data_IF_827068568843
#
_entry.id   IF_827068568843
#
_cell.length_a   1.000
_cell.length_b   1.000
_cell.length_c   1.000
_cell.angle_alpha   90.00
_cell.angle_beta   90.00
_cell.angle_gamma   90.00
#
_symmetry.space_group_name_H-M   'P 1'
#
loop_
_entity.id
_entity.type
_entity.pdbx_description
1 polymer ?
#
# COMPACT_ATOMS: atom_id res chain seq x y z
N UNK A 1 25.38 0.88 30.46
CA UNK A 1 25.10 2.20 29.98
C UNK A 1 23.86 1.98 29.37
N UNK A 2 22.82 2.13 29.21
CA UNK A 2 21.59 1.64 28.40
C UNK A 2 21.63 2.81 27.66
N UNK A 3 21.78 2.45 26.20
CA UNK A 3 21.48 3.44 24.73
C UNK A 3 20.16 3.27 24.92
N UNK A 4 19.30 4.60 25.12
CA UNK A 4 18.03 4.71 24.35
C UNK A 4 18.63 5.31 23.26
N UNK A 5 18.31 4.20 22.05
CA UNK A 5 17.72 4.51 20.72
C UNK A 5 16.28 5.60 21.16
N UNK A 6 16.23 6.89 20.75
CA UNK A 6 14.54 7.16 20.43
C UNK A 6 14.27 6.47 19.13
N UNK A 7 12.77 5.75 19.27
CA UNK A 7 12.28 5.33 18.32
C UNK A 7 11.52 6.29 18.05
N UNK A 8 12.50 7.05 16.58
CA UNK A 8 11.47 8.01 16.01
C UNK A 8 10.18 7.20 15.26
N UNK A 9 9.05 7.21 16.19
CA UNK A 9 7.91 6.94 15.37
C UNK A 9 7.39 7.93 13.84
N UNK A 10 7.38 6.86 13.14
CA UNK A 10 7.43 7.37 11.96
C UNK A 10 5.61 7.79 11.67
N UNK A 11 5.40 8.78 11.14
CA UNK A 11 4.26 9.44 11.12
C UNK A 11 4.18 9.50 9.36
N UNK A 12 2.72 8.81 8.93
CA UNK A 12 2.05 9.61 7.50
C UNK A 12 2.24 10.94 7.35
N UNK A 13 2.67 11.17 6.30
CA UNK A 13 2.70 12.55 5.32
C UNK A 13 1.51 12.62 4.38
N UNK A 14 0.57 13.65 5.67
CA UNK A 14 -0.69 14.27 4.99
C UNK A 14 -0.25 15.43 4.14
N UNK A 15 -0.21 15.33 3.01
CA UNK A 15 -0.14 16.74 2.03
C UNK A 15 -1.75 17.04 0.94
N UNK A 16 -1.70 18.19 0.92
CA UNK A 16 -2.98 18.47 -0.11
C UNK A 16 -2.46 18.36 -1.18
N UNK A 17 -3.45 17.53 -2.32
CA UNK A 17 -3.35 18.00 -3.90
C UNK A 17 -3.98 17.97 -4.15
N UNK A 18 -4.08 19.71 -4.52
CA UNK A 18 -4.84 21.17 -4.71
C UNK A 18 -5.82 20.35 -6.73
N UNK A 19 -4.54 19.88 -7.23
CA UNK A 19 -4.95 19.04 -8.67
C UNK A 19 -5.89 18.42 -8.57
N UNK A 20 -6.42 17.46 -7.43
CA UNK A 20 -7.42 16.43 -7.21
C UNK A 20 -8.22 17.35 -6.28
N UNK A 21 -8.53 17.99 -5.36
CA UNK A 21 -8.81 18.23 -4.09
C UNK A 21 -9.00 17.38 -2.76
N UNK A 22 -8.03 16.51 -2.49
CA UNK A 22 -7.42 15.21 -1.84
C UNK A 22 -6.48 15.38 -1.05
N UNK A 23 -6.19 14.67 0.10
CA UNK A 23 -5.09 14.31 0.76
C UNK A 23 -4.48 13.30 0.13
N UNK A 24 -3.03 13.67 0.23
CA UNK A 24 -2.53 12.59 -0.25
C UNK A 24 -2.20 11.60 0.62
N UNK A 25 -2.21 10.35 0.85
CA UNK A 25 -1.14 9.44 1.37
C UNK A 25 -0.38 8.87 1.69
N UNK A 26 0.92 9.87 2.10
CA UNK A 26 1.88 9.74 2.17
C UNK A 26 2.91 10.56 1.03
N UNK A 27 3.81 10.72 0.80
CA UNK A 27 4.81 11.59 -0.21
C UNK A 27 3.81 10.97 -1.75
N UNK A 28 3.76 9.93 -2.03
CA UNK A 28 3.45 9.51 -3.14
C UNK A 28 2.51 9.30 -3.53
N UNK A 29 1.18 9.41 -2.59
CA UNK A 29 0.04 8.91 -2.31
C UNK A 29 -0.10 7.14 -2.68
N UNK A 30 0.89 6.69 -2.19
CA UNK A 30 0.82 5.26 -3.11
C UNK A 30 1.29 3.95 -1.48
N UNK A 31 1.05 4.95 -0.73
CA UNK A 31 1.95 3.93 0.71
C UNK A 31 0.33 2.56 0.83
N UNK A 32 -0.77 2.81 0.92
CA UNK A 32 -1.57 1.33 1.34
C UNK A 32 -1.14 0.43 0.01
N UNK A 33 -0.94 0.72 -0.84
CA UNK A 33 -0.81 -0.06 -2.44
C UNK A 33 0.65 -0.70 -1.89
N UNK A 34 1.75 -0.03 -1.71
CA UNK A 34 3.36 -0.83 -1.03
C UNK A 34 2.70 -1.40 -0.22
N UNK A 35 2.10 -1.39 0.79
CA UNK A 35 2.25 -2.14 1.92
C UNK A 35 1.70 -3.38 1.35
N UNK A 36 0.96 -3.35 0.70
CA UNK A 36 0.03 -4.96 -0.30
C UNK A 36 0.96 -5.67 -0.79
N UNK A 37 1.60 -4.95 -1.91
CA UNK A 37 2.61 -5.42 -2.84
C UNK A 37 3.97 -6.45 -1.58
N UNK A 38 4.06 -5.47 -0.58
CA UNK A 38 5.35 -6.22 0.72
C UNK A 38 4.46 -7.42 1.40
N UNK A 39 3.15 -7.71 1.86
CA UNK A 39 2.35 -8.64 2.34
C UNK A 39 2.24 -9.61 1.37
N UNK A 40 2.25 -9.23 0.24
CA UNK A 40 1.88 -10.26 -0.93
C UNK A 40 3.34 -10.75 -1.32
N UNK A 41 4.28 -10.06 -0.94
CA UNK A 41 5.55 -10.92 -1.31
C UNK A 41 6.26 -11.53 -0.40
N UNK A 42 5.64 -11.12 1.06
CA UNK A 42 6.28 -11.92 2.08
C UNK A 42 4.98 -12.80 2.58
N UNK A 43 5.61 -14.62 2.40
CA UNK A 43 4.70 -15.56 3.15
C UNK A 43 4.18 -15.49 4.48
N UNK A 44 4.70 -15.15 5.34
CA UNK A 44 5.15 -15.08 6.52
C UNK A 44 4.01 -14.10 7.05
N UNK A 45 4.29 -12.77 6.38
CA UNK A 45 3.24 -10.93 6.74
C UNK A 45 1.69 -11.43 5.94
N UNK A 46 1.95 -12.63 4.97
CA UNK A 46 0.41 -12.83 4.41
C UNK A 46 -0.48 -13.77 4.74
N UNK A 47 0.50 -14.58 5.63
CA UNK A 47 -0.14 -15.69 6.46
C UNK A 47 -1.13 -15.24 8.22
N UNK A 48 -0.03 -14.39 8.64
CA UNK A 48 0.06 -13.40 9.81
C UNK A 48 -1.35 -12.69 9.79
N UNK A 49 -1.31 -11.65 8.36
CA UNK A 49 -2.90 -11.13 8.22
C UNK A 49 -4.50 -11.94 8.00
N UNK A 50 -3.58 -12.92 7.10
CA UNK A 50 -4.62 -13.78 6.93
C UNK A 50 -5.69 -14.33 8.02
N UNK A 51 -4.53 -14.90 8.95
CA UNK A 51 -5.62 -15.55 10.08
C UNK A 51 -5.68 -13.99 11.40
N UNK A 52 -5.13 -13.37 11.31
CA UNK A 52 -5.92 -12.18 12.01
C UNK A 52 -7.21 -11.99 11.47
N UNK A 53 -7.40 -11.92 10.49
CA UNK A 53 -8.41 -11.85 9.40
C UNK A 53 -9.93 -12.25 10.02
N UNK A 54 -9.39 -13.40 10.17
CA UNK A 54 -10.41 -15.11 10.50
C UNK A 54 -10.25 -14.64 11.89
N UNK A 55 -9.55 -14.23 12.60
CA UNK A 55 -9.93 -13.72 13.84
C UNK A 55 -10.91 -12.75 14.20
N UNK A 56 -10.84 -11.38 13.60
CA UNK A 56 -11.75 -10.69 13.60
C UNK A 56 -12.99 -11.08 13.19
N UNK A 57 -13.05 -11.38 11.80
CA UNK A 57 -14.82 -12.23 11.28
C UNK A 57 -15.28 -13.46 12.00
N UNK A 58 -14.77 -13.45 12.73
CA UNK A 58 -14.80 -15.07 13.53
C UNK A 58 -15.62 -16.30 12.97
N UNK A 59 -16.59 -16.16 13.79
CA UNK A 59 -17.80 -17.43 13.08
C UNK A 59 -18.84 -17.10 12.69
N UNK A 60 -18.48 -15.56 11.97
CA UNK A 60 -19.66 -14.41 11.18
C UNK A 60 -20.94 -14.23 12.60
N UNK A 61 -22.15 -14.31 11.96
CA UNK A 61 -23.26 -13.25 12.90
C UNK A 61 -23.66 -14.67 13.61
N UNK A 62 -23.91 -14.48 14.66
CA UNK A 62 -24.76 -15.41 15.66
C UNK A 62 -25.88 -16.25 15.33
N UNK A 63 -26.98 -15.16 14.30
CA UNK A 63 -27.55 -15.91 13.21
C UNK A 63 -27.37 -15.90 12.11
N UNK A 64 -27.45 -17.18 11.34
CA UNK A 64 -27.20 -17.84 10.38
C UNK A 64 -27.63 -17.07 8.78
N UNK A 65 -29.11 -16.68 8.94
CA UNK A 65 -29.74 -16.36 8.11
C UNK A 65 -29.37 -14.56 7.58
N UNK A 66 -28.61 -13.88 9.06
CA UNK A 66 -28.33 -12.59 8.53
C UNK A 66 -27.13 -12.75 7.59
N UNK A 67 -26.27 -13.65 7.66
CA UNK A 67 -25.24 -14.09 6.95
C UNK A 67 -25.61 -14.08 5.23
N UNK A 68 -26.89 -14.97 4.75
CA UNK A 68 -27.29 -15.26 3.69
C UNK A 68 -27.76 -13.77 3.37
N UNK A 69 -27.69 -13.03 3.66
CA UNK A 69 -28.90 -11.75 2.91
C UNK A 69 -28.43 -11.28 1.92
N UNK A 70 -28.35 -10.74 0.83
CA UNK A 70 -28.29 -10.25 0.02
C UNK A 70 -28.47 -8.24 0.24
N UNK A 71 -27.27 -7.72 0.25
CA UNK A 71 -27.31 -6.53 0.37
C UNK A 71 -27.46 -5.44 -1.08
N UNK A 72 -27.20 -6.38 -2.13
CA UNK A 72 -26.83 -5.66 -3.21
C UNK A 72 -27.32 -6.31 -4.30
N UNK A 73 -27.35 -5.49 -5.85
CA UNK A 73 -27.91 -6.15 -7.28
C UNK A 73 -26.74 -6.93 -7.41
N UNK A 74 -25.58 -7.11 -7.18
CA UNK A 74 -24.43 -8.33 -7.49
C UNK A 74 -24.30 -9.28 -6.71
N UNK A 75 -25.35 -9.41 -5.78
CA UNK A 75 -25.23 -10.83 -5.32
C UNK A 75 -24.42 -10.50 -3.94
N UNK A 76 -23.99 -9.57 -3.65
CA UNK A 76 -23.09 -9.56 -2.33
C UNK A 76 -23.73 -9.85 -0.88
N UNK A 77 -23.61 -10.98 -0.51
CA UNK A 77 -24.18 -11.37 1.04
C UNK A 77 -23.10 -10.63 2.31
N UNK A 78 -24.18 -10.34 3.10
CA UNK A 78 -23.23 -9.95 4.31
C UNK A 78 -22.16 -10.49 4.81
N UNK A 79 -22.55 -11.77 4.56
CA UNK A 79 -21.12 -12.75 5.33
C UNK A 79 -20.06 -12.33 4.46
N UNK A 80 -20.24 -12.16 3.15
CA UNK A 80 -19.18 -11.80 2.08
C UNK A 80 -18.70 -10.33 2.61
N UNK A 81 -19.49 -9.35 2.68
CA UNK A 81 -19.01 -8.33 2.89
C UNK A 81 -18.21 -7.97 4.71
N UNK A 82 -18.57 -9.02 5.62
CA UNK A 82 -18.22 -8.66 6.51
C UNK A 82 -16.35 -9.44 6.60
N UNK A 83 -16.62 -10.26 5.73
CA UNK A 83 -15.10 -11.38 5.46
C UNK A 83 -14.14 -9.92 4.69
N UNK A 84 -14.74 -9.27 3.51
CA UNK A 84 -14.46 -7.99 3.47
C UNK A 84 -13.70 -6.96 4.28
N UNK A 85 -14.59 -6.52 4.78
CA UNK A 85 -14.19 -5.45 6.34
C UNK A 85 -13.12 -5.98 7.10
N UNK A 86 -13.14 -7.61 7.68
CA UNK A 86 -12.34 -8.08 8.55
C UNK A 86 -10.92 -7.93 8.08
N UNK A 87 -10.84 -8.77 6.26
CA UNK A 87 -9.51 -8.08 5.86
C UNK A 87 -8.68 -6.95 5.83
N UNK A 88 -9.42 -5.83 5.61
CA UNK A 88 -9.02 -4.62 5.49
C UNK A 88 -8.87 -3.95 6.74
N UNK A 89 -10.02 -4.15 7.66
CA UNK A 89 -9.59 -3.81 8.74
C UNK A 89 -7.83 -4.75 9.62
N UNK A 90 -7.94 -5.82 9.13
CA UNK A 90 -6.94 -6.81 10.06
C UNK A 90 -5.58 -5.69 9.22
N UNK A 91 -5.47 -5.46 7.98
CA UNK A 91 -4.16 -4.75 7.47
C UNK A 91 -4.03 -3.56 7.74
N UNK A 92 -5.34 -2.96 7.39
CA UNK A 92 -5.25 -0.84 7.59
C UNK A 92 -5.43 -0.66 8.45
N UNK A 93 -6.42 -1.65 9.45
CA UNK A 93 -7.30 -0.66 10.95
C UNK A 93 -8.09 -0.34 10.69
N UNK A 94 -8.10 0.30 9.43
CA UNK A 94 -9.79 0.72 8.52
C UNK A 94 -10.02 -0.18 7.79
N UNK A 95 -11.35 0.67 7.38
CA UNK A 95 -12.19 -0.21 5.93
C UNK A 95 -13.16 0.74 5.71
N UNK A 96 -13.86 0.72 4.38
CA UNK A 96 -14.83 1.49 3.86
C UNK A 96 -15.57 0.84 2.91
N UNK A 97 -17.02 1.45 3.50
CA UNK A 97 -18.74 0.85 3.04
C UNK A 97 -19.19 1.38 2.23
N UNK A 98 -19.90 1.44 1.03
CA UNK A 98 -20.67 2.20 0.63
C UNK A 98 -21.80 2.04 0.27
N UNK A 99 -23.13 3.17 1.08
CA UNK A 99 -24.31 3.13 1.04
C UNK A 99 -24.93 4.16 -0.01
N UNK A 100 -25.56 3.45 -0.72
CA UNK A 100 -26.70 4.01 -1.42
C UNK A 100 -28.63 4.34 -0.40
N UNK A 101 -29.08 5.46 -0.85
CA UNK A 101 -30.20 4.88 -0.26
C UNK A 101 -31.37 5.44 -1.49
N UNK A 102 -32.33 4.96 -0.91
CA UNK A 102 -33.85 5.31 -1.46
C UNK A 102 -34.32 6.35 -1.75
N UNK A 103 -35.39 7.00 -2.36
CA UNK A 103 -36.11 8.05 -1.93
C UNK A 103 -36.84 8.05 -0.48
N UNK A 104 -37.19 7.26 0.12
CA UNK A 104 -37.50 7.28 1.33
C UNK A 104 -36.41 7.35 2.50
N UNK A 105 -35.91 7.65 1.65
CA UNK A 105 -33.82 7.88 2.59
C UNK A 105 -33.93 6.71 3.76
N UNK A 106 -34.08 5.69 3.09
CA UNK A 106 -33.87 4.34 3.63
C UNK A 106 -32.60 3.54 2.87
N UNK A 107 -31.76 2.47 3.17
CA UNK A 107 -30.51 1.85 2.87
C UNK A 107 -30.99 1.05 1.66
N UNK A 108 -30.81 1.05 0.53
CA UNK A 108 -30.95 0.59 -0.75
C UNK A 108 -30.22 -0.80 -1.34
N UNK A 109 -28.63 -0.77 -1.12
CA UNK A 109 -27.52 -1.23 -1.37
C UNK A 109 -26.28 -0.58 -0.33
N UNK A 110 -26.09 -1.61 -0.26
CA UNK A 110 -24.57 -1.87 0.88
C UNK A 110 -23.38 -2.07 -0.51
N UNK A 111 -22.29 -1.36 -0.57
CA UNK A 111 -21.33 -2.43 -1.34
C UNK A 111 -19.88 -2.07 -0.63
N UNK A 112 -18.92 -2.87 -0.68
CA UNK A 112 -18.09 -2.77 -0.31
C UNK A 112 -16.93 -2.19 -1.05
N UNK A 113 -15.88 -1.27 -0.12
CA UNK A 113 -15.02 -0.53 -1.28
C UNK A 113 -13.83 -0.68 -0.39
N UNK A 114 -12.73 -0.75 -1.26
CA UNK A 114 -11.14 -1.31 -0.91
C UNK A 114 -11.13 -0.23 -0.03
N UNK A 115 -9.92 -0.43 0.82
CA UNK A 115 -9.63 0.92 1.87
C UNK A 115 -9.03 1.13 1.22
N UNK A 116 -7.88 0.58 0.23
CA UNK A 116 -6.38 1.28 -0.71
C UNK A 116 -6.71 2.01 -1.56
N UNK A 117 -8.38 1.75 -2.19
CA UNK A 117 -8.56 2.72 -3.23
C UNK A 117 -9.40 4.33 -2.52
N UNK A 118 -9.47 4.58 -1.06
CA UNK A 118 -9.97 5.64 -0.70
C UNK A 118 -8.99 6.85 -0.56
N UNK A 119 -9.26 7.98 -0.62
CA UNK A 119 -8.42 9.20 0.22
C UNK A 119 -9.53 10.07 0.94
N UNK A 120 -9.14 11.03 1.87
CA UNK A 120 -9.76 11.80 2.07
C UNK A 120 -10.24 13.10 1.02
N UNK A 121 -11.16 13.78 1.09
CA UNK A 121 -11.02 15.17 0.94
C UNK A 121 -10.48 16.01 1.50
N UNK A 122 -9.65 17.11 0.71
CA UNK A 122 -8.94 18.31 1.20
C UNK A 122 -10.08 19.37 1.69
N UNK A 123 -9.59 19.30 2.90
CA UNK A 123 -10.37 20.47 3.68
C UNK A 123 -10.56 22.08 3.69
N UNK A 124 -9.63 21.98 3.07
CA UNK A 124 -9.18 23.63 2.34
C UNK A 124 -10.08 24.02 1.09
N UNK A 125 -10.42 22.56 0.63
CA UNK A 125 -11.14 22.54 -0.93
C UNK A 125 -12.93 22.40 -0.58
N UNK A 126 -13.45 23.69 -0.88
CA UNK A 126 -15.05 23.59 0.15
C UNK A 126 -15.80 22.64 -1.12
N UNK A 127 -15.41 22.09 -2.67
CA UNK A 127 -16.20 20.97 -3.36
C UNK A 127 -15.96 19.87 -2.30
N UNK A 128 -14.48 19.36 -1.80
CA UNK A 128 -14.13 17.94 -1.60
C UNK A 128 -14.14 18.04 0.14
N UNK A 129 -14.25 19.00 1.05
CA UNK A 129 -13.82 18.61 2.60
C UNK A 129 -14.90 17.98 2.87
N UNK A 130 -16.08 17.79 2.74
CA UNK A 130 -16.78 16.66 3.55
C UNK A 130 -16.73 14.96 2.36
N UNK A 131 -16.27 14.91 1.80
CA UNK A 131 -16.32 13.96 0.69
C UNK A 131 -14.92 13.16 0.59
N UNK A 132 -14.91 11.50 -0.08
CA UNK A 132 -14.09 10.79 0.32
C UNK A 132 -13.99 10.68 -1.58
N UNK A 133 -12.70 10.32 -1.76
CA UNK A 133 -12.37 9.88 -3.08
C UNK A 133 -12.36 8.81 -3.29
N UNK A 134 -12.87 8.37 -4.40
CA UNK A 134 -12.62 6.91 -4.73
C UNK A 134 -12.19 6.25 -6.04
N UNK A 135 -10.47 6.09 -6.24
CA UNK A 135 -9.94 5.57 -7.46
C UNK A 135 -9.05 4.21 -7.09
N UNK A 136 -9.35 3.59 -8.20
CA UNK A 136 -8.48 1.87 -7.99
C UNK A 136 -7.01 2.57 -8.42
N UNK A 137 -6.53 3.19 -8.89
CA UNK A 137 -4.52 3.27 -9.77
C UNK A 137 -4.59 4.28 -9.00
N UNK A 138 -4.56 4.92 -7.29
CA UNK A 138 -3.76 5.63 -6.70
C UNK A 138 -2.36 5.16 -6.70
N UNK A 139 -1.31 5.56 -7.14
CA UNK A 139 0.09 5.29 -6.99
C UNK A 139 0.92 3.94 -8.22
N UNK A 140 -0.08 4.00 -9.40
CA UNK A 140 0.49 3.59 -10.65
C UNK A 140 1.38 4.78 -11.50
N UNK A 141 2.05 4.09 -11.22
CA UNK A 141 3.44 5.24 -11.99
C UNK A 141 3.34 6.12 -13.25
N UNK A 142 1.86 6.37 -13.73
CA UNK A 142 1.39 7.23 -14.73
C UNK A 142 0.63 8.28 -14.25
N UNK A 143 0.83 9.43 -13.47
CA UNK A 143 0.36 10.18 -12.37
C UNK A 143 -0.53 11.06 -13.54
N UNK A 144 0.54 11.33 -14.90
CA UNK A 144 0.29 12.02 -16.14
C UNK A 144 -1.22 11.50 -16.25
N UNK A 145 -1.71 10.38 -16.19
CA UNK A 145 -3.07 10.05 -16.86
C UNK A 145 -4.63 9.95 -16.01
N UNK A 146 -4.02 9.96 -14.76
CA UNK A 146 -5.56 10.37 -13.76
C UNK A 146 -6.25 11.37 -13.96
N UNK A 147 -7.00 11.38 -13.99
CA UNK A 147 -8.29 12.55 -14.73
C UNK A 147 -9.09 12.49 -13.31
N UNK A 148 -9.21 14.19 -12.65
CA UNK A 148 -10.25 14.51 -12.17
C UNK A 148 -11.63 13.51 -12.70
N UNK A 149 -12.19 13.43 -13.54
CA UNK A 149 -13.39 12.72 -13.73
C UNK A 149 -13.72 11.61 -13.73
N UNK A 150 -12.30 10.67 -13.53
CA UNK A 150 -11.99 9.36 -13.48
C UNK A 150 -12.53 9.10 -11.63
N UNK A 151 -12.09 9.90 -10.98
CA UNK A 151 -12.47 10.26 -9.40
C UNK A 151 -13.19 9.85 -9.26
N UNK A 152 -14.52 9.42 -8.11
CA UNK A 152 -15.35 9.23 -7.78
C UNK A 152 -15.23 9.70 -6.40
N UNK A 153 -16.22 10.71 -6.33
CA UNK A 153 -16.31 11.80 -5.17
C UNK A 153 -17.62 11.15 -4.49
N UNK A 154 -17.56 10.54 -3.02
CA UNK A 154 -18.86 10.50 -2.23
C UNK A 154 -18.62 11.22 -0.74
N UNK A 155 -19.94 11.57 -0.68
CA UNK A 155 -20.20 12.35 0.51
C UNK A 155 -20.18 11.26 1.65
N UNK A 156 -19.53 12.09 2.82
CA UNK A 156 -19.29 11.56 4.07
C UNK A 156 -20.48 10.67 5.19
N UNK A 157 -20.64 9.87 5.47
CA UNK A 157 -21.62 8.98 6.03
C UNK A 157 -22.36 9.83 6.91
N UNK A 158 -23.62 10.23 6.94
CA UNK A 158 -24.43 10.81 7.88
C UNK A 158 -25.67 10.17 7.68
N UNK A 159 -25.95 9.38 9.06
CA UNK A 159 -27.62 8.38 8.69
C UNK A 159 -28.65 9.67 8.89
N UNK A 160 -28.84 10.64 9.43
CA UNK A 160 -29.67 11.65 9.59
C UNK A 160 -29.99 12.22 8.32
N UNK A 161 -31.90 11.78 8.00
CA UNK A 161 -32.26 12.40 6.82
C UNK A 161 -32.14 13.31 6.35
N UNK A 162 -32.22 14.55 7.09
CA UNK A 162 -31.95 15.90 6.34
C UNK A 162 -30.74 16.24 5.87
N UNK A 163 -29.61 15.48 6.51
CA UNK A 163 -28.33 15.39 6.01
C UNK A 163 -28.40 15.32 4.19
N UNK A 164 -29.12 13.44 4.08
CA UNK A 164 -29.12 12.88 3.31
C UNK A 164 -30.17 13.86 2.14
N UNK A 165 -31.00 14.15 2.70
CA UNK A 165 -31.85 15.62 1.60
C UNK A 165 -31.07 16.15 1.61
N UNK A 166 -29.89 16.72 2.22
CA UNK A 166 -28.97 18.49 1.56
C UNK A 166 -28.10 17.96 0.58
N UNK A 167 -27.43 16.69 1.03
CA UNK A 167 -26.61 15.59 -0.32
C UNK A 167 -27.46 15.60 -1.64
N UNK A 168 -28.66 15.00 -1.73
CA UNK A 168 -29.17 14.88 -2.86
C UNK A 168 -29.76 15.99 -3.01
N UNK A 169 -29.88 17.09 -2.46
CA UNK A 169 -30.16 18.47 -3.11
C UNK A 169 -28.84 19.14 -3.88
N UNK A 170 -27.74 19.44 -2.80
CA UNK A 170 -26.67 19.89 -3.56
C UNK A 170 -26.09 18.91 -5.07
N UNK A 171 -26.34 17.39 -5.08
CA UNK A 171 -25.78 16.50 -5.57
C UNK A 171 -26.56 17.17 -7.13
N UNK A 172 -28.36 18.04 -6.89
CA UNK A 172 -28.70 17.96 -8.10
C UNK A 172 -30.15 17.16 -8.54
N UNK A 173 -30.54 16.64 -7.04
CA UNK A 173 -31.33 15.01 -7.52
C UNK A 173 -30.71 13.74 -7.22
N UNK A 174 -31.66 13.12 -7.14
CA UNK A 174 -31.41 11.39 -6.75
C UNK A 174 -30.91 10.82 -8.18
N UNK A 175 -30.94 11.19 -9.32
CA UNK A 175 -30.40 10.53 -10.25
C UNK A 175 -28.59 11.11 -9.92
N UNK A 176 -28.38 11.94 -9.85
CA UNK A 176 -27.23 12.59 -9.54
C UNK A 176 -25.86 12.21 -8.12
N UNK A 177 -26.89 11.99 -7.30
CA UNK A 177 -26.39 11.38 -6.32
C UNK A 177 -26.29 10.01 -6.19
N UNK A 178 -24.55 9.60 -5.66
CA UNK A 178 -24.11 8.69 -5.63
C UNK A 178 -24.06 7.85 -4.44
N UNK A 179 -24.84 8.57 -3.05
CA UNK A 179 -24.88 7.53 -1.94
C UNK A 179 -23.01 8.22 -1.08
N UNK A 180 -23.81 7.88 0.01
CA UNK A 180 -22.23 8.07 1.31
C UNK A 180 -21.36 6.94 1.22
N UNK A 181 -20.24 7.33 1.97
CA UNK A 181 -19.17 6.61 2.24
C UNK A 181 -18.81 6.32 3.94
N UNK A 182 -19.28 5.25 4.48
CA UNK A 182 -18.90 5.32 5.44
C UNK A 182 -17.64 4.58 5.76
N UNK A 183 -16.29 5.39 6.54
CA UNK A 183 -15.00 5.33 6.41
C UNK A 183 -14.67 4.99 7.85
N UNK A 184 -14.24 4.03 8.12
CA UNK A 184 -14.01 3.94 9.91
C UNK A 184 -12.72 3.89 9.43
N UNK A 185 -11.33 5.16 10.48
CA UNK A 185 -10.24 5.26 10.54
C UNK A 185 -9.92 4.97 12.36
N UNK A 186 -9.39 4.45 12.75
CA UNK A 186 -8.77 5.11 14.14
C UNK A 186 -7.98 6.57 14.42
N UNK A 187 -7.47 6.74 13.07
CA UNK A 187 -6.61 8.35 13.06
C UNK A 187 -7.61 9.30 12.65
N UNK A 188 -8.47 10.14 13.40
CA UNK A 188 -9.90 10.95 13.02
C UNK A 188 -9.27 11.88 12.11
N UNK A 189 -8.22 12.80 11.86
CA UNK A 189 -7.95 13.43 11.11
C UNK A 189 -6.81 13.02 10.09
N UNK A 190 -5.94 12.04 10.52
CA UNK A 190 -4.95 11.55 9.42
C UNK A 190 -5.64 9.89 9.37
N UNK A 191 -4.41 9.68 8.07
CA UNK A 191 -4.48 8.15 7.59
C UNK A 191 -3.80 7.56 8.80
N UNK A 192 -4.55 6.21 8.77
CA UNK A 192 -3.81 5.47 9.95
C UNK A 192 -2.35 4.53 9.35
N UNK A 193 -1.23 4.56 10.17
CA UNK A 193 0.27 4.15 9.89
C UNK A 193 -0.22 2.27 9.88
N UNK A 194 0.08 2.00 9.05
CA UNK A 194 -0.27 0.13 9.06
C UNK A 194 0.50 -0.27 10.12
N UNK A 195 0.02 -1.54 10.68
CA UNK A 195 1.03 -2.16 12.16
C UNK A 195 2.51 -2.62 10.93
N UNK A 196 2.40 -3.48 9.95
CA UNK A 196 3.29 -3.78 8.93
C UNK A 196 4.62 -3.18 8.83
N UNK A 197 4.52 -1.58 8.75
CA UNK A 197 5.16 -0.86 8.94
C UNK A 197 6.35 -0.93 9.89
N UNK A 198 6.16 -1.12 11.16
CA UNK A 198 7.52 -1.10 11.83
C UNK A 198 8.25 -2.56 12.07
N UNK A 199 7.55 -3.66 11.36
CA UNK A 199 8.13 -4.60 10.38
C UNK A 199 8.43 -4.74 9.08
N UNK A 200 8.49 -3.83 8.30
CA UNK A 200 8.36 -3.57 6.84
C UNK A 200 9.90 -4.03 6.17
N UNK A 201 10.90 -3.90 7.05
CA UNK A 201 12.37 -4.33 6.51
C UNK A 201 12.29 -5.77 6.29
N UNK A 202 11.72 -6.46 8.01
CA UNK A 202 12.04 -7.87 8.02
C UNK A 202 11.25 -8.68 6.80
N UNK A 203 9.93 -8.38 6.30
CA UNK A 203 9.18 -8.66 5.28
C UNK A 203 9.95 -8.06 3.88
N UNK A 204 10.61 -7.20 3.46
CA UNK A 204 11.52 -6.72 2.00
C UNK A 204 12.56 -7.78 2.19
N UNK A 205 13.26 -8.14 3.58
CA UNK A 205 14.10 -9.51 3.69
C UNK A 205 14.09 -10.46 3.13
N UNK A 206 12.92 -11.17 4.03
CA UNK A 206 12.03 -12.21 3.50
C UNK A 206 11.90 -12.23 2.25
N UNK A 207 11.33 -11.40 1.25
CA UNK A 207 11.10 -11.06 -0.12
C UNK A 207 12.20 -11.39 -1.01
N UNK A 208 13.21 -10.37 -0.61
CA UNK A 208 14.85 -10.40 -0.98
C UNK A 208 14.89 -11.98 -1.05
N UNK A 209 15.58 -12.38 -0.07
CA UNK A 209 15.94 -13.85 0.03
C UNK A 209 14.97 -14.86 -0.80
N UNK A 210 13.76 -14.81 -1.05
CA UNK A 210 13.41 -15.85 -1.72
C UNK A 210 13.49 -15.92 -3.41
N UNK A 211 13.51 -14.07 -3.71
CA UNK A 211 13.83 -14.10 -4.97
C UNK A 211 15.34 -14.55 -5.11
N UNK A 212 16.07 -14.62 -4.28
CA UNK A 212 17.54 -14.46 -4.40
C UNK A 212 17.42 -16.07 -4.74
N UNK A 213 16.77 -17.42 -3.50
CA UNK A 213 16.77 -18.67 -3.92
C UNK A 213 16.08 -18.74 -5.19
N UNK A 214 15.24 -18.34 -5.24
CA UNK A 214 14.47 -18.92 -6.54
C UNK A 214 15.35 -18.47 -7.99
N UNK A 215 16.11 -17.04 -7.88
CA UNK A 215 16.76 -17.42 -9.13
C UNK A 215 18.06 -17.96 -8.71
N UNK A 216 18.86 -18.60 -7.54
CA UNK A 216 19.50 -19.61 -7.63
C UNK A 216 19.13 -21.36 -8.12
N UNK A 217 17.96 -21.30 -7.47
CA UNK A 217 17.40 -22.65 -8.02
C UNK A 217 17.27 -22.75 -9.55
N UNK A 218 16.69 -21.55 -10.18
CA UNK A 218 16.49 -21.73 -11.56
C UNK A 218 17.58 -21.50 -12.70
N UNK A 219 18.30 -21.07 -11.99
CA UNK A 219 20.00 -20.30 -12.81
C UNK A 219 21.16 -21.38 -12.67
N UNK A 220 20.88 -22.97 -11.70
CA UNK A 220 21.48 -24.03 -11.60
C UNK A 220 22.77 -23.24 -10.86
N UNK A 221 22.74 -22.54 -9.81
CA UNK A 221 23.40 -22.53 -8.52
C UNK A 221 24.90 -21.53 -9.25
N UNK A 222 24.63 -20.97 -10.84
CA UNK A 222 25.91 -20.36 -11.09
C UNK A 222 26.22 -19.06 -10.52
N UNK A 223 27.52 -19.01 -9.61
CA UNK A 223 27.73 -17.57 -8.72
C UNK A 223 27.72 -16.46 -10.12
N UNK A 224 26.85 -15.35 -9.63
CA UNK A 224 26.63 -14.31 -10.75
C UNK A 224 28.44 -13.77 -10.70
N UNK A 225 29.14 -14.26 -9.65
CA UNK A 225 30.79 -13.97 -9.80
C UNK A 225 31.29 -14.78 -9.36
N UNK A 226 32.39 -15.03 -10.37
CA UNK A 226 33.66 -15.65 -10.25
C UNK A 226 34.65 -14.82 -9.84
N UNK A 227 35.32 -14.82 -8.67
CA UNK A 227 36.28 -14.24 -8.00
C UNK A 227 37.51 -15.00 -8.82
N UNK A 228 38.15 -14.90 -9.53
CA UNK A 228 39.30 -15.59 -10.01
C UNK A 228 40.93 -14.41 -9.25
N UNK A 229 40.91 -15.36 -7.98
CA UNK A 229 42.29 -15.41 -7.47
C UNK A 229 43.10 -15.77 -7.95
N UNK A 230 44.09 -15.24 -9.25
CA UNK A 230 45.26 -15.17 -9.67
C UNK A 230 46.48 -15.03 -8.57
N UNK A 231 46.73 -15.60 -7.80
CA UNK A 231 48.19 -15.98 -7.11
C UNK A 231 49.03 -15.46 -8.12
N UNK A 232 49.45 -14.41 -7.97
CA UNK A 232 50.86 -14.07 -8.95
C UNK A 232 51.68 -14.61 -7.84
N UNK A 233 52.26 -15.46 -8.21
CA UNK A 233 53.57 -16.50 -7.76
C UNK A 233 54.60 -15.62 -8.55
N UNK A 234 55.37 -14.57 -7.34
CA UNK A 234 56.03 -14.14 -7.82
C UNK A 234 57.83 -15.34 -7.61
N UNK A 235 57.66 -15.61 -8.92
CA UNK A 235 58.90 -16.45 -9.19
C UNK A 235 59.38 -15.36 -9.28
N UNK A 236 60.38 -15.74 -7.98
CA UNK A 236 61.58 -15.04 -7.43
C UNK A 236 62.44 -15.57 -8.57
N UNK A 237 62.72 -14.45 -9.77
CA UNK A 237 63.52 -14.76 -10.51
C UNK A 237 64.79 -14.99 -9.93
N UNK A 238 65.59 -16.26 -9.69
CA UNK A 238 67.21 -16.30 -9.16
C UNK A 238 68.03 -16.36 -10.67
N UNK A 239 67.39 -16.10 -11.35
CA UNK A 239 68.88 -15.75 -12.42
C UNK A 239 69.68 -14.95 -12.16
N UNK A 240 70.97 -15.06 -12.00
CA UNK A 240 72.43 -14.53 -11.63
C UNK A 240 71.92 -13.17 -12.88
N UNK A 241 72.38 -11.87 -12.06
CA UNK A 241 72.31 -10.53 -12.69
C UNK A 241 73.30 -10.85 -14.11
N UNK A 242 72.76 -11.09 -15.70
CA UNK A 242 73.75 -10.64 -16.52
C UNK A 242 73.98 -9.48 -16.73
N UNK A 243 75.50 -8.81 -16.29
CA UNK A 243 76.09 -7.76 -16.13
C UNK A 243 76.55 -7.04 -17.56
N UNK A 244 76.20 -7.93 -18.69
CA UNK A 244 76.32 -7.76 -20.14
C UNK A 244 74.88 -6.84 -20.70
N UNK A 245 74.09 -6.70 -20.41
CA UNK A 245 72.93 -5.81 -20.21
C UNK A 245 72.93 -4.26 -20.20
N UNK A 246 73.90 -4.24 -19.16
CA UNK A 246 74.49 -2.49 -18.65
C UNK A 246 75.31 -1.66 -19.52
N UNK A 247 76.03 -2.52 -20.58
CA UNK A 247 76.80 -1.82 -21.22
C UNK A 247 76.71 -1.16 -22.15
N UNK A 248 75.23 -1.02 -22.68
CA UNK A 248 74.85 -0.32 -23.81
C UNK A 248 73.94 0.78 -23.38
N UNK A 249 74.00 1.29 -21.93
CA UNK A 249 73.15 2.32 -21.36
C UNK A 249 73.55 3.67 -21.06
N UNK A 250 75.25 3.68 -21.78
CA UNK A 250 75.84 4.91 -21.75
C UNK A 250 76.53 5.08 -22.61
N UNK A 251 76.32 5.79 -24.02
CA UNK A 251 77.20 5.94 -25.12
C UNK A 251 78.52 7.38 -24.15
N UNK A 252 79.34 7.04 -24.42
CA UNK A 252 80.30 7.65 -23.96
C UNK A 252 80.25 9.34 -24.54
N UNK A 253 79.71 10.50 -23.94
CA UNK A 253 79.56 11.99 -24.24
C UNK A 253 80.89 12.29 -25.01
N UNK A 254 81.01 12.59 -26.01
CA UNK A 254 81.76 13.43 -26.71
C UNK A 254 81.94 14.90 -26.19
#
# INVERSE_FOLDING_TARGET
MKTYLPQIERRILVRPNQTFGILNYDLDNAYPQRMLELVAASPTAKDCWNKRAKFISGNGFEEPTLGKQIINAKGLTLAKLLKAVATDKALFTGFGIHINYNANFKIASVNYVKFEDIRMGDTDCPDTMDKYAIYADWGRKTWKNITRSKIIFLDKYDPDEQVIESQVFAAGGWENYKGQLYYFNPEVDDYPLIEADSVWEDFETEAGIKIFNNREVTTGFLPSTMLFMQSRREEADNSPADDSKNAYANPPSQ
#
